data_IF_338093254954
#
_entry.id   IF_338093254954
#
_cell.length_a   1.000
_cell.length_b   1.000
_cell.length_c   1.000
_cell.angle_alpha   90.00
_cell.angle_beta   90.00
_cell.angle_gamma   90.00
#
_symmetry.space_group_name_H-M   'P 1'
#
loop_
_entity.id
_entity.type
_entity.pdbx_description
1 polymer ?
#
# COMPACT_ATOMS: atom_id res chain seq x y z
N UNK A 1 -19.16 -15.68 8.37
CA UNK A 1 -18.03 -16.10 7.27
C UNK A 1 -16.56 -16.34 8.01
N UNK A 2 -16.23 -17.14 8.29
CA UNK A 2 -15.34 -17.79 8.85
C UNK A 2 -13.94 -17.24 7.81
N UNK A 3 -12.90 -16.43 7.63
CA UNK A 3 -12.10 -16.15 7.46
C UNK A 3 -11.22 -17.45 6.77
N UNK A 4 -11.10 -16.96 5.13
CA UNK A 4 -9.80 -18.34 4.89
C UNK A 4 -8.52 -17.51 5.01
N UNK A 5 -8.05 -18.61 5.39
CA UNK A 5 -6.31 -18.13 5.30
C UNK A 5 -5.89 -17.39 4.16
N UNK A 6 -4.93 -16.14 4.57
CA UNK A 6 -4.25 -16.08 2.79
C UNK A 6 -3.17 -17.16 2.42
N UNK A 7 -3.14 -17.48 1.46
CA UNK A 7 -1.84 -17.86 0.82
C UNK A 7 -0.41 -17.28 0.89
N UNK A 8 0.33 -16.90 1.92
CA UNK A 8 1.31 -16.41 1.82
C UNK A 8 2.11 -17.54 2.14
N UNK A 9 3.63 -17.31 1.32
CA UNK A 9 4.78 -17.71 1.44
C UNK A 9 5.79 -17.22 1.25
N UNK A 10 7.50 -16.98 2.19
CA UNK A 10 8.20 -16.38 1.93
C UNK A 10 8.78 -16.43 0.22
N UNK A 11 9.23 -14.98 -0.34
CA UNK A 11 8.87 -15.34 -1.87
C UNK A 11 7.67 -14.91 -2.77
N UNK A 12 6.48 -15.01 -2.17
CA UNK A 12 5.61 -14.85 -3.08
C UNK A 12 5.32 -13.18 -3.32
N UNK A 13 4.77 -12.98 -4.21
CA UNK A 13 4.50 -11.78 -5.09
C UNK A 13 2.91 -11.34 -4.78
N UNK A 14 2.96 -10.15 -4.00
CA UNK A 14 1.88 -9.71 -3.14
C UNK A 14 1.55 -8.56 -4.50
N UNK A 15 0.16 -8.32 -5.01
CA UNK A 15 -0.62 -6.75 -5.51
C UNK A 15 -1.44 -6.70 -3.98
N UNK A 16 -0.90 -5.91 -3.19
CA UNK A 16 -1.81 -5.55 -1.90
C UNK A 16 -2.16 -4.18 -2.05
N UNK A 17 -3.68 -3.94 -1.89
CA UNK A 17 -4.48 -2.75 -1.81
C UNK A 17 -4.83 -2.38 -0.07
N UNK A 18 -4.62 -1.11 0.38
CA UNK A 18 -5.24 -0.80 1.12
C UNK A 18 -6.12 0.45 1.45
N UNK A 19 -7.10 0.82 1.65
CA UNK A 19 -8.04 2.14 1.87
C UNK A 19 -8.69 2.36 3.01
N UNK A 20 -8.97 3.40 2.89
CA UNK A 20 -9.40 4.38 3.97
C UNK A 20 -10.94 4.47 4.12
N UNK A 21 -11.55 3.78 5.65
CA UNK A 21 -12.77 3.74 6.07
C UNK A 21 -13.77 5.01 5.10
N UNK A 22 -14.91 4.33 4.78
CA UNK A 22 -15.69 5.35 4.02
C UNK A 22 -15.37 6.21 3.65
N UNK A 23 -13.86 5.85 2.42
CA UNK A 23 -13.55 6.19 1.16
C UNK A 23 -12.41 7.51 1.63
N UNK A 24 -12.40 7.72 3.44
CA UNK A 24 -11.79 9.04 3.19
C UNK A 24 -10.17 8.93 3.22
N UNK A 25 -9.59 10.04 3.09
CA UNK A 25 -7.81 10.39 3.04
C UNK A 25 -7.25 9.46 4.30
N UNK A 26 -6.59 8.85 3.89
CA UNK A 26 -5.44 8.12 4.63
C UNK A 26 -4.17 9.03 4.41
N UNK A 27 -3.97 9.86 3.42
CA UNK A 27 -3.09 10.88 2.91
C UNK A 27 -3.57 12.79 2.83
N UNK A 28 -3.27 12.98 4.03
CA UNK A 28 -4.28 14.28 3.76
C UNK A 28 -3.13 15.38 3.35
N UNK A 29 -1.92 15.74 3.57
CA UNK A 29 -0.73 15.78 2.91
C UNK A 29 0.80 14.98 2.54
N UNK A 30 1.76 15.78 2.05
CA UNK A 30 3.05 15.35 1.68
C UNK A 30 3.60 14.61 2.77
N UNK A 31 3.40 14.48 4.03
CA UNK A 31 4.34 14.20 5.28
C UNK A 31 3.52 12.75 5.40
N UNK A 32 2.47 12.57 5.26
CA UNK A 32 1.55 11.47 5.64
C UNK A 32 1.72 10.51 4.60
N UNK A 33 2.24 10.98 3.23
CA UNK A 33 2.61 9.82 2.25
C UNK A 33 4.47 9.53 2.66
N UNK A 34 5.42 10.75 3.15
CA UNK A 34 6.60 10.70 3.72
C UNK A 34 6.32 9.49 5.06
N UNK A 35 5.63 9.77 5.70
CA UNK A 35 5.17 8.60 6.99
C UNK A 35 5.24 7.20 6.54
N UNK A 36 4.38 6.99 5.74
CA UNK A 36 4.38 5.97 5.38
C UNK A 36 5.15 5.50 4.43
N UNK A 37 5.93 6.09 3.70
CA UNK A 37 6.92 5.18 2.85
C UNK A 37 8.67 5.06 3.82
N UNK A 38 8.57 6.00 4.59
CA UNK A 38 9.37 5.49 5.98
C UNK A 38 9.49 4.48 6.64
N UNK A 39 8.09 4.58 6.60
CA UNK A 39 7.82 2.66 7.35
C UNK A 39 7.89 2.02 6.39
N UNK A 40 7.34 1.88 5.36
CA UNK A 40 7.46 0.55 4.47
C UNK A 40 8.72 0.73 4.51
N UNK A 41 9.88 1.36 4.13
CA UNK A 41 11.37 1.50 4.16
C UNK A 41 11.99 0.74 5.32
N UNK A 42 11.82 1.19 6.52
CA UNK A 42 12.13 0.42 7.58
C UNK A 42 11.79 -1.22 7.76
N UNK A 43 10.48 -1.45 7.79
CA UNK A 43 9.45 -2.72 7.73
C UNK A 43 10.09 -3.70 6.44
N UNK A 44 10.08 -3.09 5.57
CA UNK A 44 10.97 -3.92 4.29
C UNK A 44 12.41 -4.25 4.42
N UNK A 45 13.76 -3.68 4.95
CA UNK A 45 14.81 -4.10 5.71
C UNK A 45 14.65 -5.05 6.92
N UNK A 46 14.06 -4.67 7.77
CA UNK A 46 13.69 -5.65 8.65
C UNK A 46 13.06 -6.95 8.34
N UNK A 47 12.07 -6.88 7.68
CA UNK A 47 11.29 -8.35 7.38
C UNK A 47 11.75 -8.99 6.05
N UNK A 48 13.06 -8.54 5.60
CA UNK A 48 13.64 -8.84 4.44
C UNK A 48 12.33 -8.95 2.86
N UNK A 49 11.67 -7.93 2.81
CA UNK A 49 10.46 -7.95 2.24
C UNK A 49 10.41 -6.92 0.61
N UNK A 50 11.09 -7.43 -0.46
CA UNK A 50 11.09 -6.62 -1.20
C UNK A 50 9.57 -6.19 -1.67
N UNK A 51 9.95 -4.23 -2.14
CA UNK A 51 8.74 -3.72 -3.04
C UNK A 51 9.85 -3.60 -4.54
N UNK A 52 8.31 -3.69 -5.20
CA UNK A 52 8.69 -3.37 -6.17
C UNK A 52 8.20 -2.23 -6.94
N UNK A 53 6.89 -1.89 -6.64
CA UNK A 53 6.28 -0.61 -6.93
C UNK A 53 5.22 -0.28 -6.19
N UNK A 54 4.95 1.23 -5.76
CA UNK A 54 3.48 2.21 -5.59
C UNK A 54 3.30 2.76 -5.90
N UNK A 55 1.70 3.07 -5.53
CA UNK A 55 1.07 3.99 -6.08
C UNK A 55 -0.07 5.02 -4.50
N UNK A 56 0.22 5.70 -3.93
CA UNK A 56 -0.02 6.44 -3.30
C UNK A 56 -1.14 7.39 -3.55
N UNK A 57 -2.75 7.43 -3.41
CA UNK A 57 -3.37 7.98 -3.53
C UNK A 57 -4.52 8.48 -1.96
N UNK A 58 -4.78 9.89 -2.51
CA UNK A 58 -5.30 10.27 -0.90
C UNK A 58 -6.19 9.19 -0.28
N UNK A 59 -7.30 8.67 -0.64
CA UNK A 59 -7.83 7.22 0.22
C UNK A 59 -7.35 5.82 0.36
N UNK A 60 -6.78 5.94 -0.69
CA UNK A 60 -6.06 4.52 -0.89
C UNK A 60 -4.72 4.26 -1.63
N UNK A 61 -3.71 3.09 -1.00
CA UNK A 61 -2.38 2.64 -1.54
C UNK A 61 -2.60 1.54 -2.49
N UNK A 62 -1.38 0.98 -3.19
CA UNK A 62 -0.94 -0.10 -3.86
C UNK A 62 0.30 -0.26 -3.63
N UNK A 63 0.95 -1.00 -3.09
CA UNK A 63 2.19 -2.03 -3.07
C UNK A 63 2.14 -3.21 -3.94
N UNK A 64 3.09 -2.98 -4.53
CA UNK A 64 3.83 -4.42 -4.92
C UNK A 64 4.96 -4.95 -4.56
N UNK A 65 4.54 -6.34 -3.93
CA UNK A 65 6.06 -6.96 -2.76
C UNK A 65 6.26 -8.61 -3.05
N UNK A 66 7.23 -8.55 -2.27
CA UNK A 66 7.90 -9.87 -2.39
C UNK A 66 7.22 -9.84 -0.74
N UNK A 67 6.98 -11.36 -0.30
CA UNK A 67 7.10 -11.61 0.99
C UNK A 67 7.89 -12.15 1.59
N UNK A 68 8.38 -11.19 2.46
CA UNK A 68 9.81 -12.00 3.34
C UNK A 68 9.85 -12.67 4.28
N UNK A 69 10.56 -13.41 4.80
CA UNK A 69 10.38 -14.25 5.81
C UNK A 69 9.37 -14.23 7.08
N UNK A 70 8.92 -13.07 7.48
CA UNK A 70 8.31 -12.87 8.26
C UNK A 70 7.10 -13.10 8.11
N UNK A 71 6.66 -13.27 6.61
CA UNK A 71 5.28 -13.22 6.18
C UNK A 71 4.54 -11.70 5.73
N UNK A 72 3.56 -11.34 5.08
CA UNK A 72 2.92 -11.03 5.06
C UNK A 72 1.74 -10.10 5.75
N UNK A 73 1.40 -11.02 6.50
CA UNK A 73 0.19 -10.45 7.58
C UNK A 73 1.27 -9.78 8.49
N UNK A 74 2.31 -10.45 9.25
CA UNK A 74 3.00 -9.42 10.14
C UNK A 74 3.44 -8.11 9.49
N UNK A 75 4.13 -8.30 8.20
CA UNK A 75 4.61 -6.48 7.80
C UNK A 75 3.71 -5.69 7.92
N UNK A 76 2.49 -6.24 7.24
CA UNK A 76 1.05 -5.31 6.90
C UNK A 76 0.38 -4.51 8.16
N UNK A 77 0.76 -5.71 9.57
CA UNK A 77 0.07 -5.06 10.56
C UNK A 77 1.01 -4.39 11.32
N UNK A 78 2.05 -4.72 11.08
CA UNK A 78 3.19 -3.47 11.93
C UNK A 78 3.19 -2.14 11.20
N UNK A 79 3.02 -2.32 9.30
CA UNK A 79 2.87 -1.14 8.61
C UNK A 79 1.57 -0.69 9.18
N UNK A 80 0.20 -0.96 8.85
CA UNK A 80 -0.80 -0.41 9.00
C UNK A 80 -1.22 -0.13 10.58
N UNK A 81 -0.93 -0.56 11.52
CA UNK A 81 -1.29 -0.32 12.50
C UNK A 81 0.07 1.13 13.21
N UNK A 82 0.85 0.74 12.94
CA UNK A 82 1.87 2.26 13.18
C UNK A 82 1.64 3.42 12.45
N UNK A 83 1.19 3.30 11.19
CA UNK A 83 0.96 4.66 10.52
C UNK A 83 -0.49 4.95 10.89
N UNK A 84 -1.46 4.11 11.11
CA UNK A 84 -2.84 4.83 11.70
C UNK A 84 -2.21 5.49 13.11
N UNK A 85 -1.66 5.07 13.94
CA UNK A 85 -1.71 5.31 15.43
C UNK A 85 -0.67 7.02 15.31
N UNK A 86 0.20 7.11 14.23
CA UNK A 86 1.04 8.10 14.04
C UNK A 86 -0.01 9.40 13.05
N UNK A 87 -0.84 8.73 11.87
CA UNK A 87 -1.70 9.36 11.60
C UNK A 87 -2.96 10.21 12.34
N UNK A 88 -3.24 9.20 13.37
CA UNK A 88 -4.59 9.31 14.08
C UNK A 88 -4.12 10.93 15.09
N UNK A 89 -2.70 10.40 15.83
CA UNK A 89 -2.00 11.53 16.78
C UNK A 89 -1.85 12.78 16.09
N UNK A 90 -1.43 12.63 14.63
CA UNK A 90 -1.17 14.31 14.13
C UNK A 90 -2.22 14.77 13.66
N UNK A 91 -3.22 14.35 13.50
CA UNK A 91 -4.66 15.00 12.97
C UNK A 91 -5.62 14.40 13.83
N UNK A 92 -4.92 14.36 15.22
CA UNK A 92 -6.59 14.31 16.70
C UNK A 92 -7.32 13.57 16.22
N UNK A 93 -7.66 12.85 15.27
CA UNK A 93 -8.37 11.51 15.27
C UNK A 93 -8.62 10.74 16.07
N UNK A 94 -9.25 9.78 16.31
CA UNK A 94 -10.05 8.78 17.04
C UNK A 94 -10.60 7.66 15.89
N UNK A 95 -10.24 6.53 16.32
CA UNK A 95 -11.19 4.79 15.93
C UNK A 95 -10.15 5.07 14.64
N UNK A 96 -10.78 4.12 13.44
CA UNK A 96 -10.28 3.49 12.79
C UNK A 96 -9.90 4.05 11.58
N UNK A 97 -8.93 3.97 10.73
CA UNK A 97 -8.21 4.56 9.77
C UNK A 97 -8.68 3.67 8.56
N UNK A 98 -8.62 2.61 8.36
CA UNK A 98 -8.43 1.98 7.75
C UNK A 98 -10.01 1.27 7.34
N UNK A 99 -10.32 1.08 6.40
CA UNK A 99 -12.17 0.45 6.08
C UNK A 99 -11.56 -0.95 6.56
N UNK A 100 -10.91 -1.99 6.54
CA UNK A 100 -10.74 -3.61 6.69
C UNK A 100 -9.49 -3.55 6.36
N UNK A 101 -8.53 -4.96 7.28
CA UNK A 101 -7.34 -5.68 6.70
C UNK A 101 -7.70 -5.11 4.73
N UNK A 102 -6.04 -4.83 5.06
CA UNK A 102 -5.28 -5.06 3.50
C UNK A 102 -5.85 -6.11 2.52
N UNK A 103 -6.07 -5.67 1.21
CA UNK A 103 -6.52 -6.61 0.08
C UNK A 103 -5.34 -7.22 -0.68
N UNK A 104 -5.08 -8.33 -0.74
CA UNK A 104 -3.81 -9.00 -1.10
C UNK A 104 -4.04 -9.65 -2.32
N UNK A 105 -4.02 -9.68 -3.28
CA UNK A 105 -3.93 -10.70 -4.36
C UNK A 105 -2.93 -11.48 -4.98
N UNK A 106 -2.23 -13.10 -4.83
CA UNK A 106 -1.21 -13.91 -5.27
C UNK A 106 -0.76 -13.73 -6.67
N UNK A 107 0.49 -12.69 -7.12
CA UNK A 107 0.34 -12.89 -8.55
C UNK A 107 1.26 -13.21 -9.14
N UNK A 108 1.49 -14.02 -10.38
CA UNK A 108 2.68 -14.80 -11.06
C UNK A 108 3.53 -13.75 -11.90
N UNK A 109 4.88 -14.44 -11.76
CA UNK A 109 6.19 -13.92 -11.90
C UNK A 109 6.31 -13.82 -12.93
N UNK A 110 5.34 -14.11 -14.32
CA UNK A 110 5.31 -14.17 -15.87
C UNK A 110 5.02 -13.15 -16.13
N UNK A 111 4.95 -12.68 -17.95
CA UNK A 111 4.41 -11.36 -18.80
C UNK A 111 3.48 -10.48 -18.03
N UNK A 112 2.54 -11.12 -17.19
CA UNK A 112 1.71 -10.03 -16.10
C UNK A 112 2.47 -8.99 -15.28
N UNK A 113 3.55 -9.37 -15.37
CA UNK A 113 4.16 -8.51 -13.87
C UNK A 113 4.59 -7.12 -14.79
N UNK A 114 5.11 -7.07 -15.94
CA UNK A 114 5.09 -5.46 -16.36
C UNK A 114 3.87 -4.92 -16.29
N UNK A 115 2.44 -5.50 -16.79
CA UNK A 115 1.25 -5.05 -17.17
C UNK A 115 1.19 -4.54 -15.63
N UNK A 116 1.57 -5.35 -14.18
CA UNK A 116 0.78 -5.18 -13.42
C UNK A 116 1.53 -3.87 -12.60
N UNK A 117 2.80 -3.93 -12.85
CA UNK A 117 3.37 -2.65 -12.53
C UNK A 117 3.47 -1.12 -13.28
N UNK A 118 3.22 -1.14 -14.91
CA UNK A 118 1.87 -0.14 -15.14
C UNK A 118 0.85 0.09 -14.93
N UNK A 119 0.17 -0.90 -14.37
CA UNK A 119 -1.75 -0.66 -13.77
C UNK A 119 -1.22 0.19 -12.23
N UNK A 120 -0.21 -0.37 -11.78
CA UNK A 120 -0.26 0.44 -10.30
C UNK A 120 0.22 1.86 -10.74
N UNK A 121 1.22 1.90 -11.59
CA UNK A 121 1.90 3.68 -11.93
C UNK A 121 0.62 4.55 -12.22
N UNK A 122 -0.04 3.67 -13.19
CA UNK A 122 -1.44 4.52 -13.92
C UNK A 122 -2.63 4.73 -12.47
N UNK A 123 -2.91 3.95 -11.63
CA UNK A 123 -3.64 4.54 -10.35
C UNK A 123 -3.94 5.71 -10.07
N UNK A 124 -3.30 6.74 -10.14
CA UNK A 124 -2.88 7.98 -9.86
C UNK A 124 -4.27 8.67 -10.97
N UNK A 125 -4.41 8.44 -12.63
CA UNK A 125 -4.68 9.43 -13.35
C UNK A 125 -6.07 7.94 -13.43
N UNK A 126 -6.14 6.89 -12.82
CA UNK A 126 -7.60 6.20 -13.26
C UNK A 126 -8.38 6.63 -11.79
N UNK A 127 -7.90 6.99 -10.45
CA UNK A 127 -8.56 6.68 -9.57
C UNK A 127 -8.54 8.72 -9.51
N UNK A 128 -8.33 9.36 -10.51
CA UNK A 128 -8.76 10.77 -10.65
C UNK A 128 -7.99 11.82 -9.41
N UNK A 129 -7.07 11.15 -9.27
CA UNK A 129 -6.26 11.69 -8.17
C UNK A 129 -5.29 13.10 -9.36
N UNK A 130 -5.03 12.62 -10.27
CA UNK A 130 -4.33 13.71 -11.59
C UNK A 130 -5.49 13.34 -12.71
N UNK A 131 -5.32 14.61 -13.37
CA UNK A 131 -6.50 14.76 -14.75
C UNK A 131 -6.30 14.42 -16.19
N UNK A 132 -4.39 14.21 -16.21
CA UNK A 132 -4.13 13.53 -17.54
C UNK A 132 -2.63 13.15 -17.70
N UNK A 133 -1.78 13.10 -18.16
CA UNK A 133 -0.54 11.95 -18.69
C UNK A 133 0.21 12.79 -18.12
N UNK A 134 -0.02 14.30 -18.09
CA UNK A 134 1.45 15.44 -17.82
C UNK A 134 1.17 15.79 -16.65
N UNK A 135 0.29 15.57 -15.81
CA UNK A 135 0.03 15.81 -14.08
C UNK A 135 0.34 14.34 -13.95
N UNK A 136 0.43 13.55 -14.34
CA UNK A 136 1.25 11.81 -14.06
C UNK A 136 2.32 11.65 -13.91
N UNK A 137 2.98 12.37 -14.87
CA UNK A 137 4.57 12.36 -15.56
C UNK A 137 4.95 13.22 -13.87
N UNK A 138 4.57 13.69 -13.33
CA UNK A 138 5.28 14.69 -12.21
C UNK A 138 4.67 14.38 -10.82
N UNK A 139 3.93 13.28 -11.00
CA UNK A 139 3.19 12.22 -9.54
C UNK A 139 4.29 11.98 -9.00
N UNK A 140 4.40 11.80 -7.95
CA UNK A 140 5.77 11.54 -7.24
C UNK A 140 5.73 10.81 -6.60
N UNK A 141 4.76 10.62 -6.19
CA UNK A 141 4.03 9.08 -4.64
C UNK A 141 3.66 8.10 -5.30
N UNK A 142 4.35 7.82 -6.91
CA UNK A 142 4.02 6.24 -7.76
C UNK A 142 5.37 5.82 -7.85
#
# INVERSE_FOLDING_TARGET
>A
MPRQARLDSPGTLHHVMVRGIEGRDIFVDDSDREDFLARVRELSLDTGTRILAWALMNNHAHLLLFSGKTGLPAFMRKLLTGYAVRFNRRHRRVGHLFQNRYKSVVCEENPYLLELVRYIHLNPLRGSVVKDWEELKTYRWS
#
